data_IF_358812017132
#
_entry.id   IF_358812017132
#
_cell.length_a   1.000
_cell.length_b   1.000
_cell.length_c   1.000
_cell.angle_alpha   90.00
_cell.angle_beta   90.00
_cell.angle_gamma   90.00
#
_symmetry.space_group_name_H-M   'P 1'
#
loop_
_entity.id
_entity.type
_entity.pdbx_description
1 polymer ?
#
# COMPACT_ATOMS: atom_id res chain seq x y z
N UNK A 1 67.11 9.08 -2.87
CA UNK A 1 66.57 8.06 -1.62
C UNK A 1 65.44 8.73 -0.76
N UNK A 2 64.53 8.20 -0.86
CA UNK A 2 63.40 8.10 0.17
C UNK A 2 61.97 9.00 0.05
N UNK A 3 61.36 7.59 -0.10
CA UNK A 3 59.46 8.21 0.54
C UNK A 3 58.86 8.95 -0.23
N UNK A 4 57.89 8.46 -1.48
CA UNK A 4 57.02 7.53 -1.11
C UNK A 4 56.00 7.84 -0.04
N UNK A 5 54.56 8.44 -0.41
CA UNK A 5 53.59 8.26 0.74
C UNK A 5 52.84 8.95 -0.17
N UNK A 6 51.94 8.34 -0.66
CA UNK A 6 50.08 7.66 -0.97
C UNK A 6 49.11 8.47 -0.28
N UNK A 7 48.61 9.40 -1.10
CA UNK A 7 47.80 10.58 -0.63
C UNK A 7 46.22 10.00 -1.34
N UNK A 8 46.44 8.46 -0.84
CA UNK A 8 45.38 7.66 -1.48
C UNK A 8 44.44 8.07 -0.03
N UNK A 9 43.72 9.20 -0.08
CA UNK A 9 42.21 9.52 1.33
C UNK A 9 41.42 8.57 0.66
N UNK A 10 41.59 7.34 1.03
CA UNK A 10 40.92 6.33 1.77
C UNK A 10 39.03 6.67 1.89
N UNK A 11 38.39 7.21 1.16
CA UNK A 11 36.48 6.81 0.37
C UNK A 11 36.52 5.86 1.26
N UNK A 12 37.06 5.72 2.57
CA UNK A 12 35.82 4.69 3.61
C UNK A 12 35.32 5.41 4.30
N UNK A 13 34.25 6.33 3.80
CA UNK A 13 33.23 7.23 4.71
C UNK A 13 32.12 6.38 4.46
N UNK A 14 31.58 5.40 4.77
CA UNK A 14 30.31 5.45 5.07
C UNK A 14 29.23 5.10 4.21
N UNK A 15 29.05 4.04 3.56
CA UNK A 15 28.10 3.24 3.00
C UNK A 15 27.68 2.94 4.19
N UNK A 16 27.32 3.19 5.08
CA UNK A 16 26.21 2.77 6.17
C UNK A 16 25.30 2.23 5.21
N UNK A 17 25.10 1.19 4.92
CA UNK A 17 23.81 0.20 5.00
C UNK A 17 23.15 0.38 6.02
N UNK A 18 22.15 0.99 5.43
CA UNK A 18 21.18 1.20 6.37
C UNK A 18 20.61 -0.18 6.04
N UNK A 19 20.83 -1.79 6.20
CA UNK A 19 20.42 -3.18 6.16
C UNK A 19 19.43 -2.96 6.71
N UNK A 20 18.24 -2.03 6.42
CA UNK A 20 16.83 -2.24 7.38
C UNK A 20 16.62 -3.42 7.30
N UNK A 21 16.54 -4.34 8.95
CA UNK A 21 16.34 -5.48 9.23
C UNK A 21 15.01 -6.11 8.18
N UNK A 22 15.32 -7.17 7.56
CA UNK A 22 14.07 -7.90 6.88
C UNK A 22 13.40 -8.36 7.36
N UNK A 23 12.04 -8.30 7.60
CA UNK A 23 11.11 -8.84 8.61
C UNK A 23 10.61 -10.03 7.75
N UNK A 24 11.07 -11.06 8.04
CA UNK A 24 10.83 -12.61 7.71
C UNK A 24 9.51 -13.00 8.35
N UNK A 25 8.30 -13.92 7.46
CA UNK A 25 7.43 -14.13 7.96
C UNK A 25 6.42 -12.95 8.73
N UNK A 26 6.56 -11.92 8.12
CA UNK A 26 5.73 -10.55 8.80
C UNK A 26 4.87 -10.31 7.30
N UNK A 27 3.35 -10.33 7.30
CA UNK A 27 2.53 -9.61 5.81
C UNK A 27 2.88 -8.57 5.77
N UNK A 28 3.23 -8.03 4.60
CA UNK A 28 3.74 -7.27 3.54
C UNK A 28 2.72 -7.14 2.84
N UNK A 29 2.75 -5.06 2.78
CA UNK A 29 1.73 -4.68 1.69
C UNK A 29 3.04 -4.03 0.61
N UNK A 30 2.40 -4.53 -0.59
CA UNK A 30 2.62 -3.37 -1.96
C UNK A 30 2.63 -1.66 -1.59
N UNK A 31 2.90 -0.66 -1.72
CA UNK A 31 2.88 0.85 -1.65
C UNK A 31 1.77 0.98 -3.24
N UNK A 32 2.39 0.41 -4.10
CA UNK A 32 1.56 0.78 -5.54
C UNK A 32 1.18 -0.09 -6.56
N UNK A 33 0.36 0.28 -7.42
CA UNK A 33 -0.07 -1.09 -8.49
C UNK A 33 1.10 -1.19 -8.83
N UNK A 34 2.26 -0.70 -9.23
CA UNK A 34 3.61 -0.38 -10.14
C UNK A 34 4.01 -1.92 -9.35
N UNK A 35 4.44 -1.85 -7.79
CA UNK A 35 5.47 -2.14 -6.92
C UNK A 35 4.22 -3.85 -7.07
N UNK A 36 3.05 -3.83 -6.70
CA UNK A 36 2.53 -5.04 -6.62
C UNK A 36 2.76 -6.00 -7.80
N UNK A 37 3.21 -4.97 -8.92
CA UNK A 37 3.35 -6.20 -10.46
C UNK A 37 4.64 -6.51 -10.60
N UNK A 38 5.36 -5.11 -9.74
CA UNK A 38 7.21 -5.63 -10.24
C UNK A 38 7.33 -6.88 -8.61
N UNK A 39 6.41 -7.04 -8.14
CA UNK A 39 6.76 -7.90 -6.96
C UNK A 39 6.10 -9.25 -7.36
N UNK A 40 5.40 -9.56 -8.48
CA UNK A 40 4.20 -10.40 -9.09
C UNK A 40 3.25 -10.75 -8.11
N UNK A 41 2.89 -9.76 -6.92
CA UNK A 41 1.55 -10.28 -5.99
C UNK A 41 0.54 -9.41 -6.20
N UNK A 42 0.41 -9.05 -7.39
CA UNK A 42 -0.67 -8.09 -8.27
C UNK A 42 -2.00 -9.34 -8.70
N UNK A 43 -3.12 -8.92 -8.30
CA UNK A 43 -3.87 -9.81 -8.84
C UNK A 43 -5.61 -9.31 -9.75
N UNK A 44 -5.33 -7.93 -9.20
CA UNK A 44 -6.91 -7.11 -9.73
C UNK A 44 -6.32 -5.56 -9.49
N UNK A 45 -6.48 -4.76 -10.57
CA UNK A 45 -6.93 -3.23 -10.29
C UNK A 45 -8.27 -3.39 -10.70
N UNK A 46 -8.97 -2.17 -10.33
CA UNK A 46 -9.81 -1.34 -10.24
C UNK A 46 -10.15 0.01 -10.32
N UNK A 47 -11.23 0.61 -11.02
CA UNK A 47 -11.81 2.08 -10.97
C UNK A 47 -12.69 2.68 -10.34
N UNK A 48 -12.48 3.75 -9.44
CA UNK A 48 -13.16 4.03 -8.66
C UNK A 48 -14.68 4.80 -8.91
N UNK A 49 -15.80 5.19 -8.95
CA UNK A 49 -16.66 5.61 -9.02
C UNK A 49 -17.56 6.53 -8.18
N UNK A 50 -17.25 7.60 -7.22
CA UNK A 50 -16.66 8.41 -8.37
C UNK A 50 -15.49 8.81 -7.89
N UNK A 51 -14.02 9.26 -8.73
CA UNK A 51 -12.57 8.76 -8.30
C UNK A 51 -12.10 9.97 -7.56
N UNK A 52 -13.35 11.06 -7.14
CA UNK A 52 -12.91 12.22 -6.38
C UNK A 52 -14.10 12.33 -5.53
N UNK A 53 -13.78 12.72 -4.00
CA UNK A 53 -14.50 12.52 -2.70
C UNK A 53 -14.86 14.36 -2.77
N UNK A 54 -15.35 14.86 -2.42
CA UNK A 54 -15.66 16.34 -2.17
C UNK A 54 -16.07 15.95 -0.02
N UNK A 55 -15.32 16.39 0.61
CA UNK A 55 -15.88 17.07 1.77
C UNK A 55 -16.15 18.18 1.63
N UNK A 56 -16.82 18.93 3.48
CA UNK A 56 -17.01 20.84 2.90
C UNK A 56 -15.96 21.23 2.78
N UNK A 57 -14.63 20.95 3.20
CA UNK A 57 -13.66 22.33 3.24
C UNK A 57 -12.46 21.28 2.48
N UNK A 58 -12.57 20.02 2.10
CA UNK A 58 -11.51 19.54 1.11
C UNK A 58 -12.03 18.32 -0.13
N UNK A 59 -11.00 18.06 -0.88
CA UNK A 59 -10.88 17.15 -1.95
C UNK A 59 -10.01 16.17 -1.74
N UNK A 60 -10.56 15.16 -1.60
CA UNK A 60 -9.83 13.80 -1.57
C UNK A 60 -9.83 12.80 -2.91
N UNK A 61 -8.78 12.53 -3.48
CA UNK A 61 -9.06 12.34 -5.02
C UNK A 61 -8.04 10.34 -4.99
N UNK A 62 -8.99 9.57 -5.20
CA UNK A 62 -8.50 7.98 -5.23
C UNK A 62 -7.60 7.80 -5.92
N UNK A 63 -6.54 7.46 -5.94
CA UNK A 63 -4.82 7.94 -7.08
C UNK A 63 -5.34 6.20 -7.64
N UNK A 64 -5.17 5.08 -6.47
CA UNK A 64 -4.84 3.38 -7.34
C UNK A 64 -5.93 2.51 -6.17
N UNK A 65 -6.73 1.59 -7.14
CA UNK A 65 -7.51 0.68 -6.20
C UNK A 65 -6.70 -0.53 -6.77
N UNK A 66 -6.36 -1.62 -6.22
CA UNK A 66 -5.88 -3.21 -6.65
C UNK A 66 -6.15 -4.04 -5.66
N UNK A 67 -6.11 -5.17 -5.93
CA UNK A 67 -6.18 -5.92 -4.87
C UNK A 67 -4.58 -7.15 -5.41
N UNK A 68 -4.05 -7.40 -4.24
CA UNK A 68 -2.80 -8.36 -4.18
C UNK A 68 -3.10 -9.72 -3.47
N UNK A 69 -2.56 -10.60 -3.92
CA UNK A 69 -1.95 -11.97 -2.73
C UNK A 69 -1.32 -11.25 -1.44
N UNK A 70 -2.06 -11.64 -0.55
CA UNK A 70 -1.26 -11.72 0.66
C UNK A 70 -0.13 -12.27 0.81
N UNK A 71 1.29 -11.88 1.43
CA UNK A 71 2.62 -12.31 1.02
C UNK A 71 3.23 -11.97 2.30
N UNK A 72 4.74 -12.45 1.94
CA UNK A 72 5.95 -11.89 3.53
C UNK A 72 7.21 -12.37 2.69
N UNK A 73 7.75 -11.97 2.92
CA UNK A 73 9.46 -12.17 2.62
C UNK A 73 9.23 -14.11 3.71
N UNK A 74 9.82 -14.72 2.88
CA UNK A 74 10.33 -16.58 3.62
C UNK A 74 11.72 -16.06 4.16
N UNK A 75 12.36 -14.79 3.94
CA UNK A 75 14.00 -15.33 4.35
C UNK A 75 14.83 -13.54 3.89
N UNK A 76 15.95 -13.64 4.22
CA UNK A 76 16.65 -12.29 4.22
C UNK A 76 17.11 -11.94 2.70
N UNK A 77 16.75 -12.62 2.12
CA UNK A 77 17.25 -12.88 0.64
C UNK A 77 15.82 -11.99 -0.13
N UNK A 78 15.05 -11.80 0.63
CA UNK A 78 13.56 -11.14 0.27
C UNK A 78 12.81 -12.01 -0.79
N UNK A 79 13.14 -13.23 -0.76
CA UNK A 79 11.88 -14.49 -1.58
C UNK A 79 10.91 -14.34 -1.24
N UNK A 80 9.62 -14.30 -2.18
CA UNK A 80 8.51 -13.69 -1.46
C UNK A 80 7.54 -15.21 -1.25
N UNK A 81 7.03 -15.27 -0.47
CA UNK A 81 6.20 -16.55 -0.60
C UNK A 81 4.39 -15.97 -0.21
N UNK A 82 3.69 -16.32 -1.31
CA UNK A 82 2.43 -15.87 -1.81
C UNK A 82 1.47 -16.90 -0.48
N UNK A 83 0.60 -16.03 -0.35
CA UNK A 83 -0.54 -17.26 1.04
C UNK A 83 -2.11 -16.83 0.01
N UNK A 84 -2.37 -18.20 0.31
CA UNK A 84 -3.96 -18.24 -0.26
C UNK A 84 -5.22 -17.13 0.24
N UNK A 85 -4.85 -15.66 0.06
CA UNK A 85 -5.83 -14.96 0.91
C UNK A 85 -5.45 -13.90 -0.19
N UNK A 86 -6.34 -12.53 0.25
CA UNK A 86 -6.23 -11.46 -0.84
C UNK A 86 -6.27 -10.04 0.07
N UNK A 87 -5.89 -9.26 0.14
CA UNK A 87 -6.27 -7.78 0.40
C UNK A 87 -6.04 -6.85 -0.62
N UNK A 88 -7.33 -6.11 -0.80
CA UNK A 88 -7.69 -4.78 -1.83
C UNK A 88 -7.12 -3.76 -0.99
N UNK A 89 -6.51 -2.68 -1.79
CA UNK A 89 -5.90 -1.21 -1.66
C UNK A 89 -6.53 -0.29 -1.97
N UNK A 90 -6.63 1.00 -1.25
CA UNK A 90 -6.92 2.08 -2.07
C UNK A 90 -5.69 3.19 -1.46
N UNK A 91 -5.43 3.73 -2.54
CA UNK A 91 -4.19 4.90 -2.40
C UNK A 91 -5.01 6.14 -2.72
N UNK A 92 -4.53 7.23 -1.89
CA UNK A 92 -5.49 8.45 -1.34
C UNK A 92 -4.09 9.31 -1.89
N UNK A 93 -4.53 10.78 -2.53
CA UNK A 93 -3.97 12.02 -2.49
C UNK A 93 -3.60 12.92 -0.95
N UNK A 94 -4.36 12.66 -0.12
CA UNK A 94 -5.39 13.34 1.28
C UNK A 94 -3.58 13.48 2.01
N UNK A 95 -3.74 14.74 2.51
CA UNK A 95 -3.05 15.26 3.96
C UNK A 95 -3.56 15.49 5.07
N UNK A 96 -5.06 14.95 5.24
CA UNK A 96 -6.07 14.60 5.97
C UNK A 96 -5.59 12.88 6.79
N UNK A 97 -5.52 13.03 8.00
CA UNK A 97 -5.61 11.75 8.91
C UNK A 97 -6.52 11.21 8.72
N UNK A 98 -6.57 10.34 7.35
CA UNK A 98 -7.97 9.81 7.56
C UNK A 98 -8.91 9.30 8.68
N UNK A 99 -9.90 9.65 8.87
CA UNK A 99 -10.77 8.68 10.22
C UNK A 99 -11.10 7.68 9.72
N UNK A 100 -11.77 6.33 9.96
CA UNK A 100 -12.38 5.30 10.09
C UNK A 100 -12.62 5.08 8.88
N UNK A 101 -12.51 3.80 7.65
CA UNK A 101 -13.78 3.55 6.41
C UNK A 101 -14.77 2.26 6.81
N UNK A 102 -15.79 2.11 6.74
CA UNK A 102 -16.40 1.20 6.68
C UNK A 102 -16.52 0.89 5.21
N UNK A 103 -15.87 -0.90 5.51
CA UNK A 103 -16.42 -1.39 3.93
C UNK A 103 -17.94 -2.41 4.66
N UNK A 104 -18.88 -2.11 3.62
CA UNK A 104 -20.29 -2.00 3.72
C UNK A 104 -20.13 -4.05 3.73
N UNK A 105 -18.98 -4.86 3.40
CA UNK A 105 -18.45 -6.09 2.81
C UNK A 105 -17.63 -6.84 4.37
N UNK A 106 -17.31 -6.38 5.14
CA UNK A 106 -16.31 -6.92 6.21
C UNK A 106 -16.76 -5.67 7.53
N UNK A 107 -17.03 -6.36 8.96
CA UNK A 107 -16.98 -5.57 9.85
C UNK A 107 -15.52 -5.54 10.54
N UNK A 108 -14.93 -5.55 9.87
CA UNK A 108 -13.22 -4.94 9.92
C UNK A 108 -13.44 -4.09 9.59
N UNK A 109 -12.66 -2.57 10.41
CA UNK A 109 -12.46 -1.60 10.58
C UNK A 109 -11.23 -2.02 9.61
N UNK A 110 -10.37 -0.91 8.41
CA UNK A 110 -9.86 -0.85 7.52
C UNK A 110 -9.11 0.48 7.91
N UNK A 111 -7.75 0.36 9.08
CA UNK A 111 -6.81 0.90 9.63
C UNK A 111 -6.10 1.89 8.23
N UNK A 112 -5.76 2.81 8.16
CA UNK A 112 -4.97 4.14 7.64
C UNK A 112 -3.70 3.95 7.69
N UNK A 113 -2.66 3.56 6.59
CA UNK A 113 -1.04 3.79 7.17
C UNK A 113 -0.62 4.66 6.12
N UNK A 114 0.04 6.09 6.09
CA UNK A 114 0.67 6.63 4.72
C UNK A 114 0.05 6.79 3.91
N UNK A 115 -1.37 7.14 3.55
CA UNK A 115 -2.37 7.44 2.51
C UNK A 115 -2.89 6.42 1.96
N UNK A 116 -2.69 4.84 2.51
CA UNK A 116 -2.98 4.11 1.84
C UNK A 116 -3.83 3.14 3.11
N UNK A 117 -4.94 2.35 2.22
CA UNK A 117 -5.91 1.87 2.85
C UNK A 117 -6.07 0.21 2.27
N UNK A 118 -6.16 -0.76 3.66
CA UNK A 118 -6.31 -1.73 3.58
C UNK A 118 -7.41 -2.69 3.84
N UNK A 119 -8.16 -3.29 2.77
CA UNK A 119 -9.39 -3.95 3.50
C UNK A 119 -9.17 -5.40 2.96
N UNK A 120 -9.69 -6.29 3.29
CA UNK A 120 -10.28 -8.17 3.44
C UNK A 120 -11.23 -7.91 2.47
N UNK A 121 -11.12 -8.75 1.28
CA UNK A 121 -12.05 -9.24 0.59
C UNK A 121 -11.51 -10.96 1.16
N UNK A 122 -13.42 -11.78 1.05
CA UNK A 122 -13.75 -12.77 1.10
C UNK A 122 -13.33 -13.38 -0.72
N UNK A 123 -13.92 -12.53 -1.30
CA UNK A 123 -14.04 -12.94 -3.01
C UNK A 123 -13.74 -12.05 -3.64
N UNK A 124 -13.78 -12.09 -5.30
CA UNK A 124 -13.06 -11.27 -6.15
C UNK A 124 -14.85 -10.91 -6.80
N UNK A 125 -15.16 -9.92 -6.71
CA UNK A 125 -16.31 -9.34 -7.20
C UNK A 125 -15.97 -8.68 -8.52
N UNK A 126 -16.68 -8.37 -9.66
CA UNK A 126 -16.07 -7.52 -10.69
C UNK A 126 -16.82 -6.09 -10.31
N UNK A 127 -17.32 -6.20 -9.06
CA UNK A 127 -17.48 -4.58 -8.70
C UNK A 127 -17.83 -4.73 -7.04
N UNK A 128 -17.32 -3.80 -6.59
CA UNK A 128 -17.18 -3.80 -4.81
C UNK A 128 -17.77 -2.50 -4.60
N UNK A 129 -19.30 -2.37 -3.70
CA UNK A 129 -19.43 -1.10 -3.19
C UNK A 129 -18.79 -0.91 -1.93
N UNK A 130 -18.00 0.50 -1.84
CA UNK A 130 -17.89 0.70 -0.40
C UNK A 130 -17.82 2.48 0.12
N UNK A 131 -17.83 2.46 1.01
CA UNK A 131 -18.32 4.09 1.52
C UNK A 131 -17.24 4.22 2.48
N UNK A 132 -17.10 5.68 1.88
CA UNK A 132 -15.95 6.06 2.72
C UNK A 132 -16.29 7.38 3.81
N UNK A 133 -16.32 6.97 4.75
CA UNK A 133 -16.72 8.13 5.99
C UNK A 133 -15.82 9.17 6.19
N UNK A 134 -15.86 10.42 5.91
CA UNK A 134 -15.00 11.28 6.70
C UNK A 134 -16.02 11.96 8.05
N UNK A 135 -14.84 12.85 8.70
CA UNK A 135 -14.73 12.73 10.23
C UNK A 135 -15.95 13.55 10.70
N UNK A 136 -17.38 13.65 10.01
CA UNK A 136 -18.87 14.03 10.80
C UNK A 136 -19.86 13.15 10.28
N UNK A 137 -19.26 11.88 10.16
CA UNK A 137 -19.74 10.36 9.88
C UNK A 137 -20.66 10.34 8.70
N UNK A 138 -20.60 11.11 7.98
CA UNK A 138 -20.76 11.39 6.53
C UNK A 138 -20.31 10.18 5.78
N UNK A 139 -20.84 9.02 5.04
CA UNK A 139 -20.74 7.90 3.91
C UNK A 139 -20.83 8.71 3.03
N UNK A 140 -19.89 8.40 2.27
CA UNK A 140 -19.41 9.13 0.76
C UNK A 140 -19.35 7.57 -0.22
N UNK A 141 -20.16 7.40 -0.71
CA UNK A 141 -20.70 6.16 -1.15
C UNK A 141 -19.57 6.13 -2.83
N UNK A 142 -18.62 4.82 -2.82
CA UNK A 142 -17.39 4.36 -3.89
C UNK A 142 -17.74 3.09 -4.48
N UNK A 143 -18.10 3.40 -5.75
CA UNK A 143 -18.17 1.68 -6.43
C UNK A 143 -16.61 1.63 -7.33
N UNK A 144 -15.85 0.53 -6.79
CA UNK A 144 -14.96 0.30 -7.17
C UNK A 144 -15.27 -1.08 -8.60
N UNK A 145 -14.74 -0.15 -9.93
CA UNK A 145 -15.48 -1.61 -11.16
C UNK A 145 -14.37 -1.76 -11.36
N UNK A 146 -13.72 -3.30 -11.53
CA UNK A 146 -12.76 -3.80 -12.29
C UNK A 146 -12.65 -3.41 -13.49
N UNK A 147 -11.16 -3.24 -14.00
CA UNK A 147 -10.84 -2.72 -14.99
C UNK A 147 -10.41 -3.82 -15.71
#
# INVERSE_FOLDING_TARGET
MKYVYMKAILCFMVFSSCDGVVKTGVIMSSYSINDAKAKKVFSREYRPIPSRLFSQDDSIYIEEVWVENLWLYKDVKKEIKKLNQFNGYVRLTSNIDLFSIKFHYSDKESGVSGKKLTFSLPNYPDTIKTEFVIENGVGLPVLLVKI
#
